data_IF_723859123121
#
_entry.id   IF_723859123121
#
_cell.length_a   1.000
_cell.length_b   1.000
_cell.length_c   1.000
_cell.angle_alpha   90.00
_cell.angle_beta   90.00
_cell.angle_gamma   90.00
#
_symmetry.space_group_name_H-M   'P 1'
#
loop_
_entity.id
_entity.type
_entity.pdbx_description
1 polymer ?
#
# COMPACT_ATOMS: atom_id res chain seq x y z
N UNK A 1 25.05 41.80 -4.29
CA UNK A 1 23.82 41.33 -4.92
C UNK A 1 24.03 39.98 -5.61
N UNK A 2 25.17 40.25 -6.32
CA UNK A 2 25.82 39.34 -6.98
C UNK A 2 26.69 37.89 -6.64
N UNK A 3 26.99 38.14 -5.34
CA UNK A 3 27.81 37.35 -4.43
C UNK A 3 26.55 36.45 -3.13
N UNK A 4 25.72 37.07 -3.43
CA UNK A 4 24.25 36.61 -2.74
C UNK A 4 23.83 35.34 -3.34
N UNK A 5 23.83 35.85 -4.58
CA UNK A 5 23.19 34.56 -5.84
C UNK A 5 23.89 33.75 -6.27
N UNK A 6 25.28 34.10 -5.69
CA UNK A 6 26.03 32.94 -6.43
C UNK A 6 26.50 31.55 -4.68
N UNK A 7 26.23 32.43 -3.86
CA UNK A 7 26.49 31.65 -2.75
C UNK A 7 25.05 30.97 -2.57
N UNK A 8 23.87 30.89 -2.91
CA UNK A 8 22.25 31.19 -3.03
C UNK A 8 22.73 29.71 -4.08
N UNK A 9 23.24 29.74 -5.18
CA UNK A 9 23.00 28.98 -6.09
C UNK A 9 23.86 27.30 -5.42
N UNK A 10 24.67 28.06 -4.72
CA UNK A 10 25.86 26.96 -4.11
C UNK A 10 24.64 25.79 -3.19
N UNK A 11 24.25 26.52 -2.31
CA UNK A 11 23.72 26.24 -1.54
C UNK A 11 22.39 25.08 -1.95
N UNK A 12 21.65 25.60 -3.22
CA UNK A 12 20.76 24.81 -3.72
C UNK A 12 21.29 23.83 -4.18
N UNK A 13 22.85 23.79 -5.01
CA UNK A 13 23.36 22.76 -5.95
C UNK A 13 23.22 21.66 -4.68
N UNK A 14 23.80 21.62 -3.73
CA UNK A 14 24.07 20.83 -2.33
C UNK A 14 22.36 20.32 -1.86
N UNK A 15 21.38 21.40 -1.82
CA UNK A 15 20.15 20.52 -1.25
C UNK A 15 19.33 19.77 -2.70
N UNK A 16 19.91 20.50 -4.04
CA UNK A 16 19.06 19.83 -4.96
C UNK A 16 18.98 18.37 -5.22
N UNK A 17 19.79 17.81 -5.16
CA UNK A 17 19.94 16.27 -5.04
C UNK A 17 18.65 15.59 -4.17
N UNK A 18 18.74 16.12 -2.62
CA UNK A 18 17.85 15.75 -1.85
C UNK A 18 16.17 16.05 -2.39
N UNK A 19 16.21 17.11 -2.78
CA UNK A 19 15.12 17.89 -3.31
C UNK A 19 14.56 17.40 -4.24
N UNK A 20 15.93 17.09 -5.43
CA UNK A 20 14.85 16.26 -6.54
C UNK A 20 14.35 14.85 -6.58
N UNK A 21 14.99 13.95 -5.57
CA UNK A 21 14.84 13.12 -5.03
C UNK A 21 13.34 13.26 -4.63
N UNK A 22 13.01 14.14 -3.53
CA UNK A 22 12.03 14.24 -2.88
C UNK A 22 10.49 15.12 -3.78
N UNK A 23 11.01 15.63 -4.80
CA UNK A 23 10.06 16.14 -6.14
C UNK A 23 9.83 14.97 -7.05
N UNK A 24 10.45 14.10 -7.00
CA UNK A 24 10.25 12.98 -8.04
C UNK A 24 9.69 11.63 -7.07
N UNK A 25 9.75 11.54 -5.62
CA UNK A 25 8.78 11.14 -4.73
C UNK A 25 7.30 11.74 -5.14
N UNK A 26 7.50 12.91 -4.74
CA UNK A 26 6.16 13.71 -4.44
C UNK A 26 5.61 13.53 -6.17
N UNK A 27 5.97 14.15 -7.23
CA UNK A 27 5.26 13.97 -8.11
C UNK A 27 4.67 12.13 -8.40
N UNK A 28 5.29 11.03 -7.63
CA UNK A 28 4.98 9.87 -7.85
C UNK A 28 3.62 9.84 -7.20
N UNK A 29 3.34 10.25 -5.80
CA UNK A 29 2.46 10.72 -5.21
C UNK A 29 1.20 11.64 -5.58
N UNK A 30 1.59 12.56 -6.23
CA UNK A 30 0.66 13.55 -6.54
C UNK A 30 -0.20 13.35 -7.70
N UNK A 31 -0.06 11.89 -8.49
CA UNK A 31 -0.42 11.55 -9.39
C UNK A 31 -2.22 11.05 -8.53
N UNK A 32 -3.10 11.13 -9.50
CA UNK A 32 -4.11 11.13 -9.06
C UNK A 32 -5.03 9.55 -8.31
N UNK A 33 -4.90 9.69 -7.16
CA UNK A 33 -5.87 8.51 -6.88
C UNK A 33 -7.56 8.42 -6.82
N UNK A 34 -7.61 7.51 -7.87
CA UNK A 34 -9.35 6.92 -8.02
C UNK A 34 -10.04 6.81 -6.34
N UNK A 35 -10.94 7.07 -5.95
CA UNK A 35 -11.54 6.42 -4.75
C UNK A 35 -11.46 5.24 -4.79
N UNK A 36 -11.33 4.19 -3.67
CA UNK A 36 -11.46 3.22 -3.47
C UNK A 36 -12.93 2.56 -3.71
N UNK A 37 -13.49 2.31 -4.84
CA UNK A 37 -14.72 1.83 -5.18
C UNK A 37 -15.55 0.65 -4.37
N UNK A 38 -16.72 0.66 -4.06
CA UNK A 38 -17.21 -0.30 -3.49
C UNK A 38 -17.16 -1.78 -3.48
N UNK A 39 -17.47 -1.65 -4.87
CA UNK A 39 -17.19 -3.57 -5.66
C UNK A 39 -16.27 -3.53 -5.43
N UNK A 40 -14.97 -3.17 -5.40
CA UNK A 40 -13.86 -3.23 -5.28
C UNK A 40 -13.32 -3.54 -4.02
N UNK A 41 -13.88 -2.87 -2.53
CA UNK A 41 -13.80 -3.09 -1.45
C UNK A 41 -14.37 -4.13 -1.01
N UNK A 42 -15.58 -4.82 -1.55
CA UNK A 42 -16.44 -5.89 -1.20
C UNK A 42 -16.04 -7.09 -1.48
N UNK A 43 -15.31 -6.79 -2.86
CA UNK A 43 -14.47 -8.01 -3.48
C UNK A 43 -12.95 -8.25 -2.68
N UNK A 44 -12.26 -7.48 -2.07
CA UNK A 44 -11.35 -7.01 -0.74
C UNK A 44 -11.72 -7.74 0.46
N UNK A 45 -12.83 -7.82 0.85
CA UNK A 45 -13.36 -8.25 2.23
C UNK A 45 -13.96 -9.85 2.22
N UNK A 46 -14.71 -9.65 1.03
CA UNK A 46 -15.59 -11.23 0.97
C UNK A 46 -14.94 -12.09 -0.02
N UNK A 47 -14.42 -11.77 -1.19
CA UNK A 47 -14.21 -12.59 -2.43
C UNK A 47 -15.53 -12.74 -3.14
N UNK A 48 -15.07 -13.39 -4.40
CA UNK A 48 -15.90 -13.78 -5.46
C UNK A 48 -16.50 -15.18 -4.94
N UNK A 49 -16.31 -15.68 -4.32
CA UNK A 49 -17.06 -17.43 -3.78
C UNK A 49 -16.08 -18.26 -4.62
N UNK A 50 -14.81 -17.99 -5.44
CA UNK A 50 -13.94 -18.87 -6.16
C UNK A 50 -12.97 -19.27 -5.33
N UNK A 51 -12.33 -18.82 -3.96
CA UNK A 51 -11.58 -18.94 -3.41
C UNK A 51 -10.25 -18.56 -3.86
N UNK A 52 -10.05 -17.51 -5.46
CA UNK A 52 -8.79 -17.18 -5.90
C UNK A 52 -8.12 -16.02 -5.33
N UNK A 53 -9.71 -14.67 -5.22
CA UNK A 53 -9.28 -13.27 -4.94
C UNK A 53 -10.07 -12.79 -3.52
N UNK A 54 -9.54 -11.89 -3.05
CA UNK A 54 -10.39 -11.14 -1.76
C UNK A 54 -10.74 -12.47 -0.35
N UNK A 55 -11.52 -11.80 0.14
CA UNK A 55 -11.69 -12.49 1.77
C UNK A 55 -10.63 -12.40 2.51
N UNK A 56 -10.58 -11.10 2.84
CA UNK A 56 -9.55 -10.30 3.91
C UNK A 56 -10.28 -9.85 5.28
N UNK A 57 -11.50 -9.75 5.41
CA UNK A 57 -12.04 -9.28 6.29
C UNK A 57 -12.45 -10.99 7.20
N UNK A 58 -12.03 -10.30 8.11
CA UNK A 58 -12.04 -11.63 9.40
C UNK A 58 -13.52 -12.09 9.68
N UNK A 59 -13.44 -13.75 9.56
CA UNK A 59 -14.18 -14.25 9.76
C UNK A 59 -14.64 -15.40 8.38
N UNK A 60 -14.15 -14.39 7.40
CA UNK A 60 -14.59 -15.28 5.73
C UNK A 60 -14.19 -16.63 5.48
N UNK A 61 -12.84 -16.86 6.43
CA UNK A 61 -12.41 -18.40 6.24
C UNK A 61 -12.17 -18.72 4.99
N UNK A 62 -11.46 -18.10 3.57
CA UNK A 62 -11.24 -18.46 2.65
C UNK A 62 -9.85 -19.00 2.56
N UNK A 63 -9.73 -20.06 2.28
CA UNK A 63 -8.51 -20.90 2.30
C UNK A 63 -7.03 -20.37 1.50
N UNK A 64 -5.85 -20.17 2.85
CA UNK A 64 -4.87 -19.72 2.15
C UNK A 64 -4.95 -18.37 2.02
N UNK A 65 -6.08 -17.15 3.12
CA UNK A 65 -5.86 -16.07 2.62
C UNK A 65 -5.45 -15.36 4.18
N UNK A 66 -4.55 -14.16 3.85
CA UNK A 66 -4.97 -13.52 4.87
C UNK A 66 -6.13 -12.62 5.63
N UNK A 67 -5.94 -12.65 6.83
CA UNK A 67 -7.30 -11.74 7.38
C UNK A 67 -6.81 -10.56 8.03
N UNK A 68 -7.79 -9.64 7.91
CA UNK A 68 -6.93 -8.40 8.84
C UNK A 68 -7.93 -8.24 10.32
N UNK A 69 -7.19 -7.64 11.27
CA UNK A 69 -6.98 -8.10 12.88
C UNK A 69 -8.70 -8.18 12.85
N UNK A 70 -9.25 -8.56 13.88
CA UNK A 70 -11.07 -9.20 14.27
C UNK A 70 -11.63 -8.06 14.82
N UNK A 71 -10.76 -6.63 14.98
CA UNK A 71 -11.64 -5.60 15.43
C UNK A 71 -11.59 -4.61 14.47
N UNK A 72 -10.85 -5.00 13.27
CA UNK A 72 -11.38 -3.99 12.10
C UNK A 72 -12.16 -4.33 11.53
N UNK A 73 -13.23 -3.12 11.43
CA UNK A 73 -14.47 -3.02 10.33
C UNK A 73 -14.10 -2.69 9.28
N UNK A 74 -15.06 -2.88 8.41
CA UNK A 74 -14.95 -2.33 6.96
C UNK A 74 -14.69 -0.98 6.25
N UNK A 75 -15.29 0.04 7.11
CA UNK A 75 -14.74 1.33 7.60
C UNK A 75 -13.39 1.72 7.68
N UNK A 76 -12.67 0.80 9.03
CA UNK A 76 -11.45 0.84 9.00
C UNK A 76 -10.05 0.43 8.03
N UNK A 77 -10.55 -0.28 7.54
CA UNK A 77 -9.72 -1.11 6.79
C UNK A 77 -9.89 -0.30 5.11
N UNK A 78 -11.40 0.00 4.90
CA UNK A 78 -11.10 1.10 3.89
C UNK A 78 -10.43 2.60 3.78
N UNK A 79 -10.05 2.71 4.99
CA UNK A 79 -9.98 3.97 5.27
C UNK A 79 -7.89 3.23 5.32
N UNK A 80 -6.83 2.24 6.15
CA UNK A 80 -5.98 1.80 5.67
C UNK A 80 -5.84 1.47 4.49
N UNK A 81 -6.49 0.95 3.45
CA UNK A 81 -5.89 0.89 2.10
C UNK A 81 -5.89 1.96 1.71
N UNK A 82 -7.26 3.25 1.52
CA UNK A 82 -6.92 4.52 0.93
C UNK A 82 -5.01 4.98 1.72
N UNK A 83 -4.99 4.87 3.07
CA UNK A 83 -4.00 5.71 3.27
C UNK A 83 -2.50 5.09 2.93
N UNK A 84 -2.53 3.52 2.66
CA UNK A 84 -1.29 3.18 1.89
C UNK A 84 -1.07 3.44 0.75
N UNK A 85 -1.98 3.60 -0.30
CA UNK A 85 -2.00 4.50 -1.39
C UNK A 85 -1.37 5.89 -1.69
N UNK A 86 -2.26 6.62 -0.59
CA UNK A 86 -1.59 7.92 -0.78
C UNK A 86 -0.57 8.76 -0.03
N UNK A 87 -0.11 7.97 1.06
CA UNK A 87 1.10 7.80 1.86
C UNK A 87 1.98 6.53 2.46
N UNK A 88 2.37 5.88 1.14
CA UNK A 88 2.70 4.58 1.36
C UNK A 88 4.64 5.11 1.77
N UNK A 89 4.74 3.60 2.56
CA UNK A 89 5.85 3.37 3.36
C UNK A 89 7.04 3.14 2.44
N UNK A 90 7.21 2.20 1.20
CA UNK A 90 7.36 2.22 -0.02
C UNK A 90 6.26 1.64 -0.74
N UNK A 91 7.17 2.14 -2.31
CA UNK A 91 6.48 1.75 -4.05
C UNK A 91 7.13 1.49 -4.64
N UNK A 92 6.48 0.50 -4.85
CA UNK A 92 7.51 -0.52 -6.11
C UNK A 92 6.40 -0.25 -7.83
N UNK A 93 7.48 0.57 -8.58
CA UNK A 93 6.62 0.86 -9.45
C UNK A 93 6.72 -0.54 -10.98
N UNK A 94 5.39 -0.47 -11.44
CA UNK A 94 4.85 -1.40 -12.58
C UNK A 94 5.94 -1.75 -13.53
N UNK A 95 6.89 -3.21 -13.46
CA UNK A 95 8.29 -2.92 -14.64
C UNK A 95 7.41 -3.05 -16.29
N UNK A 96 6.26 -3.10 -16.29
CA UNK A 96 5.61 -3.02 -17.41
C UNK A 96 4.02 -2.36 -17.56
N UNK A 97 3.35 -1.84 -18.06
CA UNK A 97 2.23 -1.87 -18.74
C UNK A 97 1.47 -2.31 -17.87
N UNK A 98 1.42 -3.67 -18.31
CA UNK A 98 0.47 -5.00 -18.04
C UNK A 98 0.57 -5.19 -16.29
N UNK A 99 1.52 -4.87 -15.67
CA UNK A 99 2.09 -5.22 -14.40
C UNK A 99 1.16 -4.22 -13.33
N UNK A 100 0.69 -4.56 -11.95
CA UNK A 100 0.60 -3.51 -10.90
C UNK A 100 1.85 -3.19 -10.22
N UNK A 101 1.52 -1.94 -9.85
CA UNK A 101 2.00 -0.70 -8.81
C UNK A 101 1.67 -1.12 -7.90
N UNK A 102 3.02 -1.58 -6.70
CA UNK A 102 2.63 -2.32 -5.94
C UNK A 102 3.37 -1.00 -4.50
N UNK A 103 2.63 -1.09 -3.29
CA UNK A 103 2.25 0.11 -2.14
C UNK A 103 2.28 -0.31 -1.04
N UNK A 104 3.10 -0.12 -0.26
CA UNK A 104 2.80 -0.82 1.44
C UNK A 104 2.90 -0.03 2.59
N UNK A 105 2.40 -0.07 3.52
CA UNK A 105 2.68 0.61 4.78
C UNK A 105 1.66 -0.08 5.81
N UNK A 106 2.98 0.30 6.90
CA UNK A 106 2.30 -0.38 8.42
C UNK A 106 1.64 0.75 9.12
N UNK A 107 0.03 0.21 9.20
CA UNK A 107 -0.49 0.69 9.93
C UNK A 107 -1.08 -0.02 11.22
N UNK A 108 -1.30 0.82 12.68
CA UNK A 108 -1.26 0.15 13.61
C UNK A 108 -0.74 -1.19 13.17
N UNK A 109 0.76 -1.05 13.14
CA UNK A 109 1.13 -2.96 13.32
C UNK A 109 0.73 -3.64 12.29
N UNK A 110 -0.23 -3.79 11.64
CA UNK A 110 -0.23 -4.48 10.44
C UNK A 110 0.14 -3.95 9.12
N UNK A 111 0.76 -4.63 8.61
CA UNK A 111 1.12 -4.39 7.16
C UNK A 111 0.59 -4.84 5.93
N UNK A 112 0.27 -3.34 5.30
CA UNK A 112 -0.86 -3.64 4.50
C UNK A 112 -0.27 -3.43 2.58
N UNK A 113 -0.36 -4.15 1.63
CA UNK A 113 0.01 -4.12 0.64
C UNK A 113 -0.93 -3.82 -0.42
N UNK A 114 -0.76 -2.96 -1.40
CA UNK A 114 -2.09 -2.65 -2.29
C UNK A 114 -1.36 -2.49 -3.37
N UNK A 115 -2.47 -2.95 -4.34
CA UNK A 115 -1.96 -3.00 -5.84
C UNK A 115 -2.41 -2.49 -6.55
N UNK A 116 -2.13 -1.31 -7.77
CA UNK A 116 -3.34 -0.98 -8.38
C UNK A 116 -2.42 -0.37 -9.57
N UNK A 117 -3.49 -0.35 -10.78
CA UNK A 117 -2.84 -0.10 -11.99
C UNK A 117 -2.99 1.30 -12.39
N UNK A 118 -2.41 2.34 -13.50
CA UNK A 118 -2.82 3.29 -13.98
C UNK A 118 -3.42 3.45 -15.10
N UNK A 119 -4.71 4.17 -14.86
CA UNK A 119 -5.81 3.98 -15.89
C UNK A 119 -5.59 5.99 -16.16
N UNK A 120 -5.74 6.29 -17.29
CA UNK A 120 -5.35 8.21 -17.33
C UNK A 120 -4.89 8.68 -16.84
N UNK A 121 -3.65 8.01 -15.86
CA UNK A 121 -3.40 9.00 -14.74
C UNK A 121 -3.33 9.32 -13.86
N UNK A 122 -4.24 8.44 -13.62
CA UNK A 122 -5.07 7.82 -12.02
C UNK A 122 -4.58 6.33 -11.87
N UNK A 123 -4.14 6.12 -10.27
CA UNK A 123 -3.98 4.54 -9.67
C UNK A 123 -5.22 4.21 -9.60
N UNK A 124 -5.66 3.07 -9.99
CA UNK A 124 -6.71 2.36 -9.54
C UNK A 124 -6.33 1.50 -8.72
N UNK A 125 -7.06 1.42 -7.61
CA UNK A 125 -7.30 0.35 -6.61
C UNK A 125 -7.39 -1.39 -7.20
N UNK A 126 -6.89 -2.35 -7.67
CA UNK A 126 -7.41 -3.54 -7.89
C UNK A 126 -7.24 -4.89 -6.92
N UNK A 127 -6.13 -4.68 -5.94
CA UNK A 127 -6.32 -5.60 -4.74
C UNK A 127 -5.74 -4.74 -3.47
N UNK A 128 -6.44 -5.49 -2.03
CA UNK A 128 -5.44 -4.82 -0.98
C UNK A 128 -5.53 -6.25 0.02
N UNK A 129 -4.52 -6.10 0.52
CA UNK A 129 -4.06 -7.39 1.41
C UNK A 129 -3.56 -6.99 2.50
N UNK A 130 -3.19 -7.85 4.15
CA UNK A 130 -2.95 -7.54 5.22
C UNK A 130 -1.54 -9.12 4.86
N UNK A 131 -0.29 -8.12 4.84
CA UNK A 131 1.09 -8.88 4.73
C UNK A 131 1.03 -9.94 6.11
N UNK A 132 1.00 -9.39 7.13
CA UNK A 132 1.35 -9.90 8.18
C UNK A 132 1.14 -8.61 9.46
N UNK A 133 1.70 -8.98 10.33
CA UNK A 133 1.35 -7.71 11.60
C UNK A 133 0.49 -8.38 12.75
N UNK A 134 0.02 -6.91 13.43
CA UNK A 134 -0.19 -7.42 15.16
C UNK A 134 -2.12 -7.38 14.75
N UNK A 135 -2.68 -8.70 14.99
CA UNK A 135 -3.89 -9.35 14.62
C UNK A 135 -4.04 -10.07 13.18
N UNK A 136 -3.26 -9.92 12.52
CA UNK A 136 -3.06 -10.50 11.24
C UNK A 136 -3.17 -12.12 11.57
N UNK A 137 -3.77 -12.46 10.67
CA UNK A 137 -4.09 -14.49 10.70
C UNK A 137 -4.24 -14.67 9.26
N UNK A 138 -3.65 -16.18 8.80
CA UNK A 138 -4.20 -16.58 7.58
C UNK A 138 -4.84 -17.94 7.74
N UNK A 139 -5.99 -18.52 7.02
CA UNK A 139 -6.49 -19.44 7.02
C UNK A 139 -6.03 -20.42 6.74
N UNK A 140 -5.54 -21.60 7.58
CA UNK A 140 -4.79 -22.92 7.13
C UNK A 140 -6.21 -23.87 6.74
N UNK A 141 -5.45 -25.31 6.98
CA UNK A 141 -6.21 -26.33 6.38
C UNK A 141 -6.16 -26.88 8.13
N UNK A 142 -5.26 -26.25 9.13
CA UNK A 142 -5.51 -26.77 10.67
C UNK A 142 -5.72 -25.51 11.12
N UNK A 143 -6.65 -24.80 10.55
CA UNK A 143 -7.14 -23.67 11.13
C UNK A 143 -6.72 -22.16 10.98
N UNK A 144 -6.76 -21.26 11.81
CA UNK A 144 -6.37 -19.87 11.58
C UNK A 144 -4.91 -19.86 12.62
N UNK A 145 -4.05 -19.32 11.81
CA UNK A 145 -2.76 -19.50 12.43
C UNK A 145 -2.20 -17.66 12.11
N UNK A 146 -1.51 -16.94 13.65
CA UNK A 146 -1.15 -15.69 13.27
C UNK A 146 0.08 -15.68 12.48
N UNK A 147 -0.01 -14.55 11.68
CA UNK A 147 1.35 -14.12 10.77
C UNK A 147 1.61 -13.26 11.25
N UNK A 148 3.32 -13.27 10.80
CA UNK A 148 3.61 -12.16 11.94
C UNK A 148 4.08 -11.05 10.61
N UNK A 149 4.85 -9.73 10.96
CA UNK A 149 5.10 -8.71 10.40
C UNK A 149 6.14 -9.51 9.85
N UNK A 150 6.29 -9.20 8.48
CA UNK A 150 7.49 -9.44 7.17
C UNK A 150 9.18 -8.16 7.65
N UNK A 151 10.09 -9.46 7.89
CA UNK A 151 11.10 -8.62 7.95
C UNK A 151 11.79 -8.05 7.16
N UNK A 152 11.29 -8.15 5.51
CA UNK A 152 12.00 -8.26 4.29
C UNK A 152 12.53 -6.69 4.22
N UNK A 153 13.49 -6.35 3.11
CA UNK A 153 14.20 -4.86 3.40
C UNK A 153 12.76 -3.96 3.20
N UNK A 154 12.34 -3.97 2.49
CA UNK A 154 10.89 -3.01 2.17
C UNK A 154 10.32 -2.73 3.14
N UNK A 155 10.06 -3.65 3.99
CA UNK A 155 8.92 -3.51 5.03
C UNK A 155 9.59 -2.86 6.21
N UNK A 156 11.07 -2.55 6.34
CA UNK A 156 12.18 -2.25 7.48
C UNK A 156 12.69 -0.76 7.74
N UNK A 157 11.75 0.16 6.35
CA UNK A 157 12.09 1.71 6.18
C UNK A 157 11.83 2.36 7.62
N UNK A 158 12.96 3.48 7.78
CA UNK A 158 12.93 4.32 9.00
C UNK A 158 11.17 5.00 8.83
#
# INVERSE_FOLDING_TARGET
IMRRNGAFRDSRSIRGTKTALAARRAERYDRKIAGLRDKTLNHILRGEGDGRRGGHLYGTGVAGKTEFPRQWDERRIATAINRTIETPDWHIDAPDPRALHRFGKTIDGVQIEVKAYLQDGEYVIDRAYPVGGEGVTRNTENGRIDVKASRSKKWRQP
#
